data_IF_356734557418
#
_entry.id   IF_356734557418
#
_cell.length_a   1.000
_cell.length_b   1.000
_cell.length_c   1.000
_cell.angle_alpha   90.00
_cell.angle_beta   90.00
_cell.angle_gamma   90.00
#
_symmetry.space_group_name_H-M   'P 1'
#
loop_
_entity.id
_entity.type
_entity.pdbx_description
1 polymer ?
#
# COMPACT_ATOMS: atom_id res chain seq x y z
N UNK A 1 9.21 -0.49 6.75
CA UNK A 1 9.24 -1.31 4.99
C UNK A 1 9.14 -2.46 4.80
N UNK A 2 8.09 -3.09 3.62
CA UNK A 2 8.04 -4.40 3.91
C UNK A 2 8.00 -4.49 2.00
N UNK A 3 9.47 -5.05 1.68
CA UNK A 3 9.47 -4.77 0.42
C UNK A 3 10.20 -6.40 -0.37
N UNK A 4 9.07 -7.24 -1.34
CA UNK A 4 9.57 -7.90 -2.27
C UNK A 4 10.47 -8.27 -3.10
N UNK A 5 11.50 -8.38 -3.35
CA UNK A 5 12.09 -8.58 -4.60
C UNK A 5 11.44 -9.86 -5.54
N UNK A 6 10.79 -9.10 -6.90
CA UNK A 6 10.09 -10.33 -7.54
C UNK A 6 10.75 -9.96 -8.50
N UNK A 7 11.70 -10.66 -9.73
CA UNK A 7 12.42 -11.33 -10.93
C UNK A 7 13.24 -9.62 -11.27
N UNK A 8 13.91 -9.10 -9.82
CA UNK A 8 14.72 -8.27 -9.93
C UNK A 8 13.80 -6.98 -9.80
N UNK A 9 12.60 -6.99 -9.57
CA UNK A 9 11.70 -5.52 -9.47
C UNK A 9 11.58 -5.28 -7.87
N UNK A 10 11.89 -4.35 -7.20
CA UNK A 10 11.93 -4.31 -5.48
C UNK A 10 10.28 -3.37 -5.73
N UNK A 11 9.20 -4.36 -4.89
CA UNK A 11 8.23 -3.69 -4.46
C UNK A 11 7.62 -3.47 -3.33
N UNK A 12 7.24 -2.06 -3.18
CA UNK A 12 6.97 -1.66 -1.36
C UNK A 12 5.24 -1.78 -1.43
N UNK A 13 5.18 -2.69 -0.15
CA UNK A 13 3.80 -2.89 -0.18
C UNK A 13 3.22 -2.58 1.13
N UNK A 14 3.81 -2.00 2.02
CA UNK A 14 3.57 -1.68 3.53
C UNK A 14 4.27 -0.25 3.49
N UNK A 15 3.50 0.61 3.81
CA UNK A 15 3.88 2.00 4.23
C UNK A 15 3.57 2.80 5.75
N UNK A 16 4.79 3.45 6.57
CA UNK A 16 4.10 3.58 7.79
C UNK A 16 4.83 4.86 8.42
N UNK A 17 3.59 5.70 8.64
CA UNK A 17 3.68 7.27 9.10
C UNK A 17 3.96 6.57 10.65
N UNK A 18 4.80 7.39 11.08
CA UNK A 18 4.67 7.49 12.27
C UNK A 18 4.71 9.17 12.89
N UNK A 19 4.32 9.50 13.87
CA UNK A 19 4.45 10.59 14.56
C UNK A 19 4.85 10.72 16.37
N UNK A 20 4.88 11.77 16.61
CA UNK A 20 5.37 11.54 18.32
C UNK A 20 4.31 10.89 19.04
N UNK A 21 4.68 10.09 20.11
CA UNK A 21 4.07 9.82 21.23
C UNK A 21 3.36 11.39 21.91
N UNK A 22 3.42 12.32 22.00
CA UNK A 22 2.76 13.72 21.84
C UNK A 22 2.59 14.51 20.66
N UNK A 23 1.16 14.51 20.13
CA UNK A 23 1.31 15.21 19.57
C UNK A 23 -0.23 15.65 18.91
N UNK A 24 -0.67 16.85 17.87
CA UNK A 24 -2.04 17.67 17.91
C UNK A 24 -2.95 16.83 17.15
N UNK A 25 -3.87 16.68 17.47
CA UNK A 25 -4.98 16.47 16.62
C UNK A 25 -4.91 16.46 15.29
N UNK A 26 -3.69 17.94 14.78
CA UNK A 26 -4.16 18.40 13.24
C UNK A 26 -2.92 17.46 12.51
N UNK A 27 -1.98 16.81 13.60
CA UNK A 27 -0.46 16.41 13.38
C UNK A 27 -1.47 14.81 12.44
N UNK A 28 -2.30 14.41 13.18
CA UNK A 28 -2.67 12.98 13.56
C UNK A 28 -3.31 12.62 11.89
N UNK A 29 -3.69 14.12 11.65
CA UNK A 29 -4.82 14.26 10.35
C UNK A 29 -3.95 14.09 9.83
N UNK A 30 -3.00 15.00 9.33
CA UNK A 30 -2.21 14.93 8.53
C UNK A 30 -1.17 14.31 7.47
N UNK A 31 -0.73 13.21 8.83
CA UNK A 31 -0.06 11.48 9.13
C UNK A 31 -1.14 10.83 8.26
N UNK A 32 -2.53 10.96 8.66
CA UNK A 32 -3.22 9.83 7.87
C UNK A 32 -3.55 10.51 6.68
N UNK A 33 -3.73 11.32 5.97
CA UNK A 33 -3.35 12.26 4.65
C UNK A 33 -2.31 11.59 3.90
N UNK A 34 -1.19 11.81 4.43
CA UNK A 34 0.07 11.88 4.12
C UNK A 34 -0.04 9.97 3.35
N UNK A 35 -0.24 8.97 4.41
CA UNK A 35 0.11 7.77 4.92
C UNK A 35 -1.29 7.27 3.18
N UNK A 36 -2.32 7.94 3.13
CA UNK A 36 -3.12 7.55 2.22
C UNK A 36 -2.45 7.69 0.82
N UNK A 37 -1.85 9.01 0.80
CA UNK A 37 -1.28 9.34 -0.59
C UNK A 37 -0.07 8.21 -0.82
N UNK A 38 0.69 7.77 0.05
CA UNK A 38 1.66 6.92 -0.35
C UNK A 38 1.33 5.51 -0.57
N UNK A 39 -0.25 5.21 0.06
CA UNK A 39 -0.61 3.81 -0.25
C UNK A 39 -1.10 3.89 -1.67
N UNK A 40 -1.76 5.32 -1.71
CA UNK A 40 -1.92 5.01 -3.09
C UNK A 40 -1.29 5.53 -4.56
N UNK A 41 0.08 5.91 -4.39
CA UNK A 41 1.38 5.98 -5.32
C UNK A 41 1.67 4.65 -5.09
N UNK A 42 1.41 3.42 -4.28
CA UNK A 42 2.47 2.26 -4.01
C UNK A 42 1.07 1.43 -4.54
N UNK A 43 0.16 1.50 -4.67
CA UNK A 43 -0.90 0.54 -5.36
C UNK A 43 -0.70 0.89 -7.38
N UNK A 44 -0.86 2.29 -6.77
CA UNK A 44 -0.15 2.10 -8.47
C UNK A 44 0.70 2.16 -9.29
N UNK A 45 2.13 1.59 -8.45
CA UNK A 45 3.35 1.45 -9.08
C UNK A 45 3.26 0.14 -9.12
N UNK A 46 2.43 -0.86 -8.10
CA UNK A 46 2.46 -1.99 -8.30
C UNK A 46 1.69 -2.52 -9.31
N UNK A 47 0.08 -1.51 -9.83
CA UNK A 47 -0.66 -2.10 -10.76
C UNK A 47 0.04 -1.88 -12.41
N UNK A 48 0.91 -0.81 -11.86
CA UNK A 48 1.60 -0.66 -13.45
C UNK A 48 2.78 -2.20 -13.64
N UNK A 49 3.62 -2.58 -12.32
CA UNK A 49 4.25 -3.61 -12.71
C UNK A 49 3.98 -5.12 -13.07
N UNK A 50 2.96 -5.65 -12.21
CA UNK A 50 2.18 -6.52 -12.42
C UNK A 50 0.56 -7.25 -12.57
N UNK A 51 -0.09 -5.59 -12.71
CA UNK A 51 -1.37 -5.89 -12.94
C UNK A 51 -2.42 -6.93 -12.40
N UNK A 52 -2.16 -7.15 -10.90
CA UNK A 52 -2.76 -8.18 -10.00
C UNK A 52 -4.63 -7.71 -9.96
N UNK A 53 -5.19 -8.96 -9.89
CA UNK A 53 -6.80 -9.06 -10.38
C UNK A 53 -6.78 -7.80 -8.86
N UNK A 54 -7.93 -7.40 -9.35
CA UNK A 54 -8.88 -6.81 -8.75
C UNK A 54 -9.61 -7.09 -6.99
N UNK A 55 -9.70 -6.47 -6.00
CA UNK A 55 -10.14 -6.99 -4.98
C UNK A 55 -9.40 -8.00 -4.27
N UNK A 56 -8.30 -8.45 -5.14
CA UNK A 56 -7.35 -9.66 -4.33
C UNK A 56 -6.26 -9.25 -3.08
N UNK A 57 -5.57 -8.32 -4.01
CA UNK A 57 -4.18 -7.77 -3.24
C UNK A 57 -4.78 -5.96 -2.73
N UNK A 58 -4.00 -5.51 -1.43
CA UNK A 58 -4.13 -4.36 -0.85
C UNK A 58 -2.90 -4.03 -0.51
N UNK A 59 -2.74 -2.70 -0.54
CA UNK A 59 -0.86 -2.03 0.27
C UNK A 59 -1.76 -1.67 1.09
N UNK A 60 -1.12 -2.13 2.45
CA UNK A 60 -1.21 -2.24 3.98
C UNK A 60 -0.52 -0.49 4.54
N UNK A 61 -1.22 -0.22 5.03
CA UNK A 61 -0.33 1.40 5.54
C UNK A 61 -1.07 1.42 7.15
N UNK A 62 0.20 1.53 8.31
CA UNK A 62 0.09 1.82 9.39
C UNK A 62 0.34 2.90 9.76
N UNK A 63 -0.12 3.49 10.49
CA UNK A 63 -0.44 5.17 11.27
C UNK A 63 -0.63 4.73 12.71
N UNK A 64 1.26 5.35 13.34
CA UNK A 64 1.86 5.70 14.46
C UNK A 64 1.54 6.91 15.46
N UNK A 65 -0.07 7.16 15.57
CA UNK A 65 0.06 8.60 16.09
C UNK A 65 -0.30 9.54 17.47
N UNK A 66 0.56 9.81 18.44
CA UNK A 66 0.12 9.51 19.64
C UNK A 66 0.48 8.21 19.86
N UNK A 67 -0.33 7.47 21.53
CA UNK A 67 0.00 6.54 21.94
C UNK A 67 -1.02 5.18 20.85
N UNK A 68 -1.66 5.56 19.57
CA UNK A 68 -2.83 4.95 19.06
C UNK A 68 -1.73 4.03 17.84
N UNK A 69 -1.70 2.98 17.60
CA UNK A 69 -1.14 2.34 15.95
C UNK A 69 -2.24 2.22 15.27
N UNK A 70 -2.92 2.31 14.24
CA UNK A 70 -3.97 2.07 13.74
C UNK A 70 -3.23 1.08 12.25
N UNK A 71 -3.89 0.39 11.73
CA UNK A 71 -3.96 -0.62 10.10
C UNK A 71 -4.85 -0.51 9.50
N UNK A 72 -4.35 0.24 8.51
CA UNK A 72 -5.51 0.50 7.54
C UNK A 72 -4.70 -0.25 5.94
N UNK A 73 -5.84 -0.55 5.16
CA UNK A 73 -5.69 -1.10 3.64
C UNK A 73 -6.01 -0.48 2.92
N UNK A 74 -4.99 -0.54 1.66
CA UNK A 74 -5.80 0.49 -0.06
C UNK A 74 -6.27 -0.53 -0.76
N UNK A 75 -7.48 -1.30 -1.08
CA UNK A 75 -7.54 -2.19 -2.13
C UNK A 75 -8.55 -1.71 -3.19
N UNK A 76 -8.01 -1.77 -4.72
CA UNK A 76 -8.83 -1.80 -5.78
C UNK A 76 -9.79 -2.48 -5.61
N UNK A 77 -11.58 -1.80 -5.90
CA UNK A 77 -12.45 -2.67 -5.87
C UNK A 77 -12.86 -3.11 -7.47
N UNK A 78 -13.91 -3.74 -7.45
CA UNK A 78 -14.38 -4.65 -8.90
C UNK A 78 -13.90 -3.84 -10.17
N UNK A 79 -14.33 -2.45 -9.95
CA UNK A 79 -14.43 -1.41 -11.15
C UNK A 79 -12.89 -1.06 -11.08
N UNK A 80 -11.91 -1.30 -10.31
CA UNK A 80 -10.49 -0.71 -10.19
C UNK A 80 -10.45 0.56 -9.40
N UNK A 81 -11.04 1.21 -8.57
CA UNK A 81 -11.18 1.93 -7.60
C UNK A 81 -10.86 2.01 -6.34
N UNK A 82 -9.70 2.51 -6.20
CA UNK A 82 -8.69 2.28 -4.66
C UNK A 82 -9.86 2.60 -3.49
N UNK A 83 -9.64 1.68 -2.99
CA UNK A 83 -10.84 1.91 -1.57
C UNK A 83 -9.84 1.88 -0.42
N UNK A 84 -9.69 2.48 0.72
CA UNK A 84 -8.83 2.69 1.85
C UNK A 84 -9.73 2.49 2.91
N UNK A 85 -9.48 1.62 3.61
CA UNK A 85 -9.85 0.66 5.09
C UNK A 85 -9.53 1.10 6.42
N UNK A 86 -9.92 1.03 6.94
CA UNK A 86 -9.67 1.18 9.01
C UNK A 86 -9.64 -0.04 9.42
N UNK A 87 -8.81 -1.17 8.95
CA UNK A 87 -9.05 -2.70 9.48
C UNK A 87 -9.14 -2.64 11.27
N UNK A 88 -8.28 -1.86 11.97
CA UNK A 88 -7.67 -2.44 13.54
C UNK A 88 -6.88 -1.44 13.99
N UNK A 89 -7.39 -1.09 15.30
CA UNK A 89 -6.87 -0.52 16.28
C UNK A 89 -6.16 -0.84 17.26
N UNK A 90 -4.63 -0.22 17.90
CA UNK A 90 -4.11 -0.64 19.21
C UNK A 90 -4.09 0.39 19.91
N UNK A 91 -4.24 1.07 21.44
CA UNK A 91 -3.20 1.63 22.02
C UNK A 91 -1.92 0.76 22.49
N UNK A 92 -0.74 1.90 22.52
CA UNK A 92 0.42 1.64 22.56
C UNK A 92 0.62 1.47 23.89
N UNK A 93 1.23 0.57 24.48
CA UNK A 93 1.34 0.44 26.62
C UNK A 93 2.49 1.19 26.47
N UNK A 94 2.60 2.11 27.01
CA UNK A 94 3.95 3.25 27.44
C UNK A 94 4.35 2.84 28.87
N UNK A 95 3.33 2.33 29.59
CA UNK A 95 3.62 2.08 30.93
C UNK A 95 2.86 0.53 31.11
N UNK A 96 3.58 -0.06 32.25
CA UNK A 96 3.43 -1.02 32.81
C UNK A 96 2.40 -1.81 33.01
N UNK A 97 0.99 -1.08 33.98
CA UNK A 97 -0.67 -1.33 34.07
C UNK A 97 -0.89 -2.09 33.37
N UNK A 98 -1.21 -2.11 31.76
CA UNK A 98 -1.99 -2.11 30.96
C UNK A 98 -2.28 -3.62 29.99
N UNK A 99 -2.42 -5.15 31.32
CA UNK A 99 -2.33 -5.78 30.40
C UNK A 99 -3.23 -6.67 28.93
N UNK A 100 -4.47 -5.57 28.67
CA UNK A 100 -5.11 -5.65 27.64
C UNK A 100 -4.84 -4.98 26.69
N UNK A 101 -4.52 -3.66 26.85
CA UNK A 101 -3.97 -2.81 25.57
C UNK A 101 -2.39 -3.84 24.91
N UNK A 102 -1.56 -4.32 25.77
CA UNK A 102 -0.79 -5.84 25.13
C UNK A 102 -1.64 -6.71 24.30
N UNK A 103 -2.61 -7.26 24.85
CA UNK A 103 -3.18 -8.21 24.19
C UNK A 103 -3.92 -7.43 22.87
N UNK A 104 -4.00 -6.23 22.97
CA UNK A 104 -5.05 -5.81 21.70
C UNK A 104 -3.62 -5.44 20.82
N UNK A 105 -2.56 -4.87 21.07
CA UNK A 105 -1.19 -4.75 20.40
C UNK A 105 -0.89 -6.01 19.73
N UNK A 106 -0.46 -7.29 20.52
CA UNK A 106 -0.21 -8.11 20.22
C UNK A 106 -1.27 -8.85 19.04
N UNK A 107 -2.67 -8.80 19.04
CA UNK A 107 -3.66 -9.24 17.55
C UNK A 107 -3.38 -8.31 17.00
N UNK A 108 -3.32 -7.00 16.68
CA UNK A 108 -3.26 -5.96 15.43
C UNK A 108 -1.75 -6.44 14.64
N UNK A 109 -0.78 -6.76 15.38
CA UNK A 109 0.41 -7.16 15.06
C UNK A 109 0.57 -8.59 14.54
N UNK A 110 -0.32 -9.49 14.93
CA UNK A 110 -0.26 -10.43 14.81
C UNK A 110 -1.48 -10.65 13.71
N UNK A 111 -2.82 -10.09 13.29
CA UNK A 111 -3.54 -9.38 12.23
C UNK A 111 -2.81 -8.87 11.04
N UNK A 112 -1.45 -7.82 11.13
CA UNK A 112 -0.33 -7.42 10.27
C UNK A 112 0.59 -8.42 9.65
N UNK A 113 0.66 -9.59 10.56
CA UNK A 113 1.49 -10.64 10.06
C UNK A 113 0.77 -11.31 9.22
N UNK A 114 -0.25 -11.25 9.23
CA UNK A 114 -0.97 -12.37 8.40
C UNK A 114 -1.19 -11.97 6.88
N UNK A 115 -1.31 -10.42 7.26
CA UNK A 115 -1.76 -9.69 5.67
C UNK A 115 -0.76 -9.78 5.02
N UNK A 116 0.67 -9.83 5.56
CA UNK A 116 1.74 -9.46 5.09
C UNK A 116 2.41 -10.98 4.00
N UNK A 117 2.10 -11.74 5.09
CA UNK A 117 2.41 -13.08 4.51
C UNK A 117 1.51 -13.47 3.16
N UNK A 118 0.20 -13.05 3.34
CA UNK A 118 -0.93 -13.47 2.37
C UNK A 118 -0.76 -12.28 0.80
N UNK A 119 -0.24 -11.44 0.94
CA UNK A 119 0.26 -10.40 -0.29
C UNK A 119 1.36 -10.55 -0.51
N UNK A 120 2.59 -10.95 0.41
CA UNK A 120 3.75 -11.22 -0.35
C UNK A 120 3.53 -12.65 -1.15
N UNK A 121 2.29 -13.54 -1.13
CA UNK A 121 2.47 -14.08 -1.93
C UNK A 121 1.37 -14.19 -3.12
N UNK A 122 0.47 -13.09 -2.95
CA UNK A 122 -0.21 -12.98 -4.24
C UNK A 122 0.68 -11.59 -4.89
N UNK A 123 1.32 -10.96 -4.22
CA UNK A 123 2.28 -10.37 -5.12
C UNK A 123 3.37 -10.98 -6.29
N UNK A 124 3.73 -12.31 -5.90
CA UNK A 124 4.54 -13.29 -6.15
C UNK A 124 3.95 -13.91 -7.55
N UNK A 125 2.68 -14.36 -7.22
CA UNK A 125 1.65 -15.09 -8.00
C UNK A 125 1.49 -13.76 -9.18
N UNK A 126 1.37 -12.73 -8.68
CA UNK A 126 0.94 -11.40 -9.71
C UNK A 126 1.77 -11.39 -10.78
N UNK A 127 2.87 -11.52 -9.93
CA UNK A 127 4.26 -10.81 -11.17
C UNK A 127 4.37 -11.95 -11.85
N UNK A 128 4.75 -13.68 -10.94
CA UNK A 128 4.49 -14.58 -12.72
C UNK A 128 4.25 -14.66 -13.40
N UNK A 129 2.24 -14.04 -13.21
CA UNK A 129 1.72 -13.98 -14.51
C UNK A 129 1.62 -13.13 -15.01
N UNK A 130 2.58 -11.67 -15.15
CA UNK A 130 2.55 -10.51 -15.52
C UNK A 130 4.12 -10.76 -16.50
N UNK A 131 4.63 -11.53 -15.88
CA UNK A 131 6.16 -12.39 -16.71
C UNK A 131 5.83 -13.10 -18.10
N UNK A 132 4.55 -14.71 -17.02
CA UNK A 132 4.02 -15.15 -18.38
C UNK A 132 3.22 -14.46 -19.08
N UNK A 133 2.22 -13.43 -19.13
CA UNK A 133 1.39 -12.62 -19.91
C UNK A 133 1.95 -11.57 -20.27
N UNK A 134 2.67 -10.96 -20.78
CA UNK A 134 3.45 -9.88 -21.08
C UNK A 134 1.80 -8.78 -21.79
N UNK A 135 1.81 -7.59 -21.64
CA UNK A 135 0.58 -6.93 -22.26
C UNK A 135 1.16 -6.82 -23.83
N UNK A 136 -0.05 -7.02 -24.62
CA UNK A 136 -0.13 -7.32 -25.55
C UNK A 136 0.34 -6.25 -26.57
N UNK A 137 0.94 -4.68 -25.98
CA UNK A 137 0.98 -3.68 -26.97
C UNK A 137 2.29 -3.36 -26.77
N UNK A 138 3.21 -3.64 -27.48
CA UNK A 138 4.73 -2.91 -27.59
C UNK A 138 5.07 -1.95 -28.92
N UNK A 139 3.86 -2.18 -29.85
CA UNK A 139 4.00 -1.60 -30.97
C UNK A 139 3.68 -0.09 -31.23
N UNK A 140 4.34 0.78 -31.33
CA UNK A 140 3.91 2.43 -31.00
C UNK A 140 2.99 2.80 -31.91
N UNK A 141 1.43 2.84 -31.16
CA UNK A 141 0.32 3.19 -32.16
C UNK A 141 1.22 4.28 -32.60
N UNK A 142 0.61 4.64 -33.96
CA UNK A 142 0.54 5.08 -35.46
C UNK A 142 -0.39 6.67 -34.98
N UNK A 143 0.51 7.35 -34.02
CA UNK A 143 -0.10 8.93 -33.33
C UNK A 143 0.52 9.69 -34.98
N UNK A 144 -0.57 10.21 -35.37
CA UNK A 144 -0.39 11.23 -36.50
C UNK A 144 1.32 12.17 -36.14
N UNK A 145 2.06 12.25 -36.85
CA UNK A 145 2.81 13.31 -36.91
C UNK A 145 2.23 14.50 -37.24
N UNK A 146 2.49 15.73 -36.51
CA UNK A 146 1.96 17.19 -36.91
C UNK A 146 2.76 17.39 -37.65
N UNK A 147 2.11 18.12 -38.82
CA UNK A 147 3.35 18.43 -40.20
C UNK A 147 3.97 19.59 -39.82
N UNK A 148 5.48 19.62 -40.32
CA UNK A 148 6.76 20.39 -40.02
C UNK A 148 5.96 21.93 -40.44
N UNK A 149 5.70 22.93 -40.08
CA UNK A 149 5.45 23.99 -40.50
C UNK A 149 6.81 24.78 -41.09
N UNK A 150 7.04 24.72 -42.67
CA UNK A 150 7.90 25.12 -43.54
C UNK A 150 7.44 26.80 -43.13
N UNK A 151 8.81 27.55 -42.58
CA UNK A 151 8.74 28.96 -42.97
C UNK A 151 9.80 29.40 -43.90
N UNK A 152 9.13 29.47 -45.19
CA UNK A 152 9.81 30.51 -45.99
C UNK A 152 10.16 31.30 -45.74
#
# INVERSE_FOLDING_TARGET
>A
MALENCDGKLVEFLYVESSRIVCTATKKTDDGIKLWRELLDGSSYISSVCRPICNQFGVVGIQVAGEKIYLNVLINDASGIPRYFHLEHAEIPLTSEVRWRTRALIRLLLTLRNIIIVNKNLLKQAMEQAVSHPPRNTSPSPTVTTPEHDYQ
#
